data_IF_114157747241
#
_entry.id   IF_114157747241
#
_cell.length_a   1.000
_cell.length_b   1.000
_cell.length_c   1.000
_cell.angle_alpha   90.00
_cell.angle_beta   90.00
_cell.angle_gamma   90.00
#
_symmetry.space_group_name_H-M   'P 1'
#
loop_
_entity.id
_entity.type
_entity.pdbx_description
1 polymer ?
#
# COMPACT_ATOMS: atom_id res chain seq x y z
N UNK A 1 -16.13 -12.81 16.94
CA UNK A 1 -15.81 -13.16 15.76
C UNK A 1 -16.38 -12.76 14.54
N UNK A 2 -15.97 -11.46 14.08
CA UNK A 2 -16.56 -10.76 13.09
C UNK A 2 -16.09 -11.16 11.46
N UNK A 3 -17.10 -11.29 10.82
CA UNK A 3 -16.78 -11.08 8.94
C UNK A 3 -16.01 -10.25 8.31
N UNK A 4 -15.89 -10.10 6.94
CA UNK A 4 -15.82 -8.92 6.45
C UNK A 4 -14.93 -9.41 5.30
N UNK A 5 -14.67 -8.33 4.21
CA UNK A 5 -14.02 -8.36 3.28
C UNK A 5 -12.68 -7.64 3.02
N UNK A 6 -11.74 -8.30 2.29
CA UNK A 6 -10.16 -7.76 2.49
C UNK A 6 -10.65 -6.67 1.41
N UNK A 7 -10.11 -4.99 1.73
CA UNK A 7 -10.22 -4.24 0.66
C UNK A 7 -9.22 -3.69 0.31
N UNK A 8 -7.99 -4.01 0.56
CA UNK A 8 -6.59 -4.00 0.15
C UNK A 8 -5.45 -4.36 1.30
N UNK A 9 -4.36 -5.67 0.34
CA UNK A 9 -3.67 -5.91 0.88
C UNK A 9 -2.18 -6.19 0.58
N UNK A 10 -0.73 -5.53 1.26
CA UNK A 10 -0.02 -5.10 0.48
C UNK A 10 0.91 -6.67 1.18
N UNK A 11 1.19 -7.80 0.35
CA UNK A 11 2.19 -8.79 0.26
C UNK A 11 3.04 -8.48 1.05
N UNK A 12 3.81 -7.76 0.15
CA UNK A 12 5.40 -6.85 0.23
C UNK A 12 5.62 -6.06 1.84
N UNK A 13 4.50 -5.33 1.69
CA UNK A 13 4.85 -4.02 3.08
C UNK A 13 4.07 -4.78 4.40
N UNK A 14 3.20 -6.22 4.63
CA UNK A 14 2.81 -6.70 5.39
C UNK A 14 1.94 -6.33 5.92
N UNK A 15 0.86 -5.42 5.08
CA UNK A 15 -0.40 -4.98 6.33
C UNK A 15 -1.77 -4.71 5.25
N UNK A 16 -2.98 -4.41 5.83
CA UNK A 16 -4.06 -4.33 5.00
C UNK A 16 -5.22 -3.34 5.64
N UNK A 17 -6.71 -3.60 5.01
CA UNK A 17 -7.57 -3.25 5.82
C UNK A 17 -8.83 -3.75 5.08
N UNK A 18 -9.26 -4.18 5.74
CA UNK A 18 -10.69 -5.10 6.09
C UNK A 18 -12.09 -4.55 6.55
N UNK A 19 -12.91 -4.63 5.28
CA UNK A 19 -14.27 -4.06 5.33
C UNK A 19 -15.16 -5.04 6.17
N UNK A 20 -15.80 -4.51 7.47
CA UNK A 20 -16.33 -5.32 8.24
C UNK A 20 -17.46 -5.41 7.57
N UNK A 21 -18.51 -6.96 7.45
CA UNK A 21 -19.84 -6.71 6.64
C UNK A 21 -20.82 -6.62 7.84
N UNK A 22 -21.00 -6.56 8.66
CA UNK A 22 -21.92 -5.31 9.79
C UNK A 22 -21.95 -3.93 9.40
N UNK A 23 -21.34 -3.43 8.91
CA UNK A 23 -20.97 -1.83 8.65
C UNK A 23 -20.32 -1.79 9.71
N UNK A 24 -19.38 -0.52 9.41
CA UNK A 24 -18.47 0.23 10.43
C UNK A 24 -17.04 1.00 9.74
N UNK A 25 -15.97 1.02 10.25
CA UNK A 25 -14.75 2.11 10.45
C UNK A 25 -14.11 0.63 9.88
N UNK A 26 -12.83 0.95 8.84
CA UNK A 26 -11.96 0.44 8.23
C UNK A 26 -11.45 -0.82 9.31
N UNK A 27 -10.94 -1.82 9.55
CA UNK A 27 -10.34 -2.45 10.44
C UNK A 27 -8.79 -2.77 9.55
N UNK A 28 -8.14 -2.17 10.63
CA UNK A 28 -6.40 -2.67 9.89
C UNK A 28 -5.68 -3.71 10.10
N UNK A 29 -5.46 -4.60 9.21
CA UNK A 29 -4.84 -5.96 9.21
C UNK A 29 -3.33 -5.65 9.25
N UNK A 30 -2.90 -6.74 9.91
CA UNK A 30 -1.05 -6.72 9.84
C UNK A 30 -0.89 -8.13 9.53
N UNK A 31 0.23 -8.46 8.95
CA UNK A 31 1.01 -10.13 8.13
C UNK A 31 0.92 -10.91 9.70
N UNK A 32 1.48 -10.25 10.74
CA UNK A 32 1.68 -10.99 11.84
C UNK A 32 0.42 -11.43 12.47
N UNK A 33 -0.84 -10.80 12.30
CA UNK A 33 -2.02 -11.10 12.79
C UNK A 33 -2.94 -12.16 11.86
N UNK A 34 -2.05 -12.60 11.15
CA UNK A 34 -2.86 -13.51 10.02
C UNK A 34 -2.90 -14.99 11.01
N UNK A 35 -3.76 -15.78 10.39
CA UNK A 35 -3.47 -17.90 10.70
C UNK A 35 -3.10 -18.16 9.40
N UNK A 36 -3.44 -17.62 8.55
CA UNK A 36 -3.27 -18.42 7.02
C UNK A 36 -2.24 -17.84 6.32
N UNK A 37 -1.45 -18.72 5.23
CA UNK A 37 -1.05 -18.02 4.34
C UNK A 37 -1.25 -17.24 3.52
N UNK A 38 0.13 -15.42 3.96
CA UNK A 38 -1.05 -14.07 3.67
C UNK A 38 -0.78 -14.16 2.19
N UNK A 39 -0.44 -14.87 1.59
CA UNK A 39 -0.59 -15.17 -0.41
C UNK A 39 -2.26 -15.38 -0.63
N UNK A 40 -2.73 -15.82 0.76
CA UNK A 40 -4.74 -16.03 0.51
C UNK A 40 -5.06 -14.98 0.75
N UNK A 41 -4.62 -13.49 1.43
CA UNK A 41 -5.32 -12.69 1.53
C UNK A 41 -5.12 -11.03 0.75
N UNK A 42 -6.23 -11.87 -0.61
CA UNK A 42 -6.30 -10.53 -1.67
C UNK A 42 -7.01 -9.52 -1.82
N UNK A 43 -7.63 -8.26 -2.50
CA UNK A 43 -8.49 -7.57 -2.33
C UNK A 43 -9.83 -8.78 -2.81
N UNK A 44 -11.05 -8.14 -2.09
CA UNK A 44 -12.55 -9.53 -1.99
C UNK A 44 -12.46 -10.78 -1.81
N UNK A 45 -11.28 -11.14 -0.76
CA UNK A 45 -11.48 -12.27 0.21
C UNK A 45 -12.17 -12.09 1.16
N UNK A 46 -13.11 -12.98 1.76
CA UNK A 46 -14.11 -13.27 2.57
C UNK A 46 -13.14 -13.95 3.72
N UNK A 47 -13.09 -13.09 4.66
CA UNK A 47 -12.18 -13.27 5.98
C UNK A 47 -12.98 -12.97 6.98
N UNK A 48 -12.78 -13.98 8.40
CA UNK A 48 -13.06 -13.85 10.00
C UNK A 48 -11.65 -13.59 10.68
N UNK A 49 -12.22 -12.37 11.67
CA UNK A 49 -11.25 -11.81 12.47
C UNK A 49 -11.95 -11.70 13.31
N UNK A 50 -11.26 -11.19 14.45
CA UNK A 50 -11.66 -10.59 15.66
C UNK A 50 -11.34 -9.24 15.67
N UNK A 51 -12.00 -7.95 16.32
CA UNK A 51 -11.54 -6.78 16.34
C UNK A 51 -11.10 -6.21 17.67
N UNK A 52 -9.97 -5.38 17.53
CA UNK A 52 -9.34 -5.05 18.50
C UNK A 52 -8.92 -3.53 18.97
N UNK A 53 -8.80 -2.82 20.37
CA UNK A 53 -8.63 -1.00 19.95
C UNK A 53 -7.08 -1.22 20.15
N UNK A 54 -6.75 -0.77 19.21
CA UNK A 54 -5.18 -0.41 19.20
C UNK A 54 -4.86 0.85 18.98
N UNK A 55 -3.35 1.28 19.24
CA UNK A 55 -2.90 2.34 19.40
C UNK A 55 -3.11 3.54 17.70
N UNK A 56 -3.52 2.81 17.13
CA UNK A 56 -3.88 3.49 15.44
C UNK A 56 -5.14 3.49 15.22
N UNK A 57 -6.20 2.87 16.02
CA UNK A 57 -7.46 2.71 15.97
C UNK A 57 -7.82 0.88 16.01
N UNK A 58 -9.17 0.93 15.12
CA UNK A 58 -9.74 -0.76 15.35
C UNK A 58 -8.63 -1.44 14.23
N UNK A 59 -7.61 -2.62 15.31
CA UNK A 59 -7.30 -3.35 14.57
C UNK A 59 -7.52 -4.71 14.89
N UNK A 60 -7.60 -5.76 13.47
CA UNK A 60 -8.05 -6.77 13.11
C UNK A 60 -6.46 -8.00 14.04
N UNK A 61 -6.99 -9.18 14.76
CA UNK A 61 -6.22 -10.40 14.60
C UNK A 61 -6.59 -11.54 14.53
N UNK A 62 -6.32 -12.44 14.53
CA UNK A 62 -6.38 -13.81 14.09
C UNK A 62 -7.53 -14.05 13.03
N UNK A 63 -6.69 -12.95 12.18
CA UNK A 63 -7.87 -13.66 10.72
C UNK A 63 -7.37 -14.85 9.92
N UNK A 64 -8.26 -15.23 9.44
CA UNK A 64 -8.30 -16.13 8.73
C UNK A 64 -9.36 -15.54 7.26
N UNK A 65 -9.09 -16.79 6.25
CA UNK A 65 -9.38 -16.69 5.03
C UNK A 65 -10.51 -17.30 5.26
N UNK A 66 -12.02 -16.91 4.31
CA UNK A 66 -13.28 -18.36 4.00
C UNK A 66 -12.51 -18.30 2.35
N UNK A 67 -12.64 -19.37 2.52
CA UNK A 67 -12.20 -20.05 0.81
C UNK A 67 -13.41 -20.04 0.40
N UNK A 68 -15.24 -19.39 0.39
CA UNK A 68 -15.89 -19.74 0.34
C UNK A 68 -16.87 -18.52 -0.98
N UNK A 69 -16.46 -18.19 -2.10
CA UNK A 69 -17.54 -17.29 -3.03
C UNK A 69 -18.67 -16.65 -2.37
N UNK A 70 -18.94 -16.07 -1.31
CA UNK A 70 -20.71 -15.32 -0.77
C UNK A 70 -20.42 -14.04 -1.99
N UNK A 71 -20.99 -14.01 -2.77
CA UNK A 71 -21.70 -13.11 -3.78
C UNK A 71 -21.82 -11.44 -2.65
N UNK A 72 -21.12 -10.16 -2.77
CA UNK A 72 -22.26 -9.19 -1.88
C UNK A 72 -23.36 -8.91 -2.44
N UNK A 73 -23.82 -9.14 -1.14
CA UNK A 73 -25.16 -7.98 -1.05
C UNK A 73 -25.01 -6.63 -0.55
N UNK A 74 -25.11 -5.98 -1.55
CA UNK A 74 -24.78 -4.49 -0.77
C UNK A 74 -25.41 -3.73 -0.51
N UNK A 75 -25.05 -3.36 1.05
CA UNK A 75 -25.80 -1.77 0.84
C UNK A 75 -25.07 -0.35 1.90
N UNK A 76 -25.42 0.49 2.14
CA UNK A 76 -25.10 1.72 1.31
C UNK A 76 -23.97 2.79 1.68
N UNK A 77 -23.58 3.16 0.55
CA UNK A 77 -22.18 4.75 0.63
C UNK A 77 -22.82 5.36 2.05
N UNK A 78 -21.65 5.57 2.57
CA UNK A 78 -21.86 6.65 3.29
C UNK A 78 -20.98 7.42 2.91
N UNK A 79 -20.49 8.91 2.67
CA UNK A 79 -19.87 9.73 2.01
C UNK A 79 -18.62 10.25 3.34
N UNK A 80 -16.96 10.31 3.44
CA UNK A 80 -17.04 11.69 3.51
C UNK A 80 -15.43 11.35 3.53
N UNK A 81 -14.87 12.00 2.62
CA UNK A 81 -13.33 12.24 2.00
C UNK A 81 -12.25 11.31 2.65
N UNK A 82 -11.54 10.76 1.60
CA UNK A 82 -10.83 11.73 0.26
C UNK A 82 -10.79 10.76 -1.02
N UNK A 83 -10.51 11.34 -2.07
CA UNK A 83 -10.79 10.96 -3.25
C UNK A 83 -9.57 10.55 -3.09
N UNK A 84 -8.64 9.94 -2.85
CA UNK A 84 -7.40 9.05 -3.32
C UNK A 84 -7.87 8.68 -4.30
N UNK A 85 -7.28 9.35 -5.51
CA UNK A 85 -7.09 8.38 -7.14
C UNK A 85 -6.18 7.48 -6.46
N UNK A 86 -6.67 6.16 -6.30
CA UNK A 86 -5.75 4.58 -6.62
C UNK A 86 -5.54 4.58 -7.85
N UNK A 87 -5.31 5.21 -8.61
CA UNK A 87 -4.41 5.32 -9.61
C UNK A 87 -3.10 5.74 -9.50
N UNK A 88 -2.73 6.38 -8.95
CA UNK A 88 -2.10 6.87 -8.29
C UNK A 88 -0.27 6.45 -7.97
N UNK A 89 0.26 5.52 -8.42
CA UNK A 89 1.98 5.11 -8.96
C UNK A 89 2.44 4.03 -8.11
N UNK A 90 1.65 2.73 -9.15
CA UNK A 90 3.10 2.01 -9.98
C UNK A 90 2.72 2.96 -11.12
N UNK A 91 3.52 4.21 -11.49
CA UNK A 91 3.78 4.97 -12.45
C UNK A 91 5.23 4.69 -12.28
N UNK A 92 5.71 3.63 -12.93
CA UNK A 92 7.25 3.76 -13.22
C UNK A 92 8.01 4.85 -13.30
N UNK A 93 8.27 5.68 -12.29
CA UNK A 93 9.15 6.94 -12.96
C UNK A 93 9.66 7.01 -14.09
N UNK A 94 9.10 7.62 -15.16
CA UNK A 94 10.46 7.75 -15.99
C UNK A 94 11.94 8.13 -15.78
N UNK A 95 12.78 7.80 -16.30
CA UNK A 95 13.92 8.35 -16.36
C UNK A 95 14.35 9.62 -15.77
N UNK A 96 13.46 10.61 -16.54
CA UNK A 96 13.31 12.50 -16.46
C UNK A 96 12.82 12.37 -14.90
N UNK A 97 11.70 12.06 -14.41
CA UNK A 97 11.48 12.39 -13.55
C UNK A 97 12.18 11.77 -12.20
N UNK A 98 12.63 10.83 -12.54
CA UNK A 98 13.30 10.01 -11.48
C UNK A 98 14.76 11.14 -11.13
N UNK A 99 14.97 11.45 -12.35
CA UNK A 99 16.40 12.73 -12.74
C UNK A 99 15.67 13.95 -11.90
N UNK A 100 14.85 14.33 -12.08
CA UNK A 100 14.28 16.04 -11.60
C UNK A 100 14.11 15.52 -9.91
N UNK A 101 13.55 14.68 -9.57
CA UNK A 101 13.77 14.42 -7.88
C UNK A 101 14.85 13.86 -7.27
N UNK A 102 15.56 13.45 -7.88
CA UNK A 102 16.99 13.06 -7.28
C UNK A 102 17.96 14.46 -7.32
N UNK A 103 17.75 15.73 -8.25
CA UNK A 103 18.24 16.91 -8.32
C UNK A 103 17.64 17.70 -7.03
N UNK A 104 16.47 17.90 -6.83
CA UNK A 104 15.21 18.79 -6.14
C UNK A 104 15.73 18.27 -4.51
N UNK A 105 15.79 16.90 -4.41
CA UNK A 105 16.28 16.54 -2.75
C UNK A 105 17.92 17.07 -2.89
N UNK A 106 18.44 16.62 -3.51
CA UNK A 106 19.97 16.87 -3.72
C UNK A 106 20.45 18.38 -3.37
N UNK A 107 19.78 19.25 -3.99
CA UNK A 107 19.71 20.45 -3.86
C UNK A 107 19.14 21.24 -2.61
N UNK A 108 18.20 20.36 -1.90
CA UNK A 108 17.88 21.06 -0.43
C UNK A 108 18.08 20.48 0.17
N UNK A 109 18.91 18.99 0.44
CA UNK A 109 19.19 18.02 1.38
C UNK A 109 20.96 18.64 1.62
N UNK A 110 21.68 18.75 0.30
CA UNK A 110 22.78 18.46 0.56
C UNK A 110 23.70 19.84 -0.38
N UNK A 111 23.06 20.67 0.28
CA UNK A 111 24.02 22.41 -0.76
C UNK A 111 25.20 22.79 -0.70
N UNK A 112 26.13 22.10 0.08
CA UNK A 112 27.42 21.62 -0.04
C UNK A 112 27.82 21.09 -1.64
N UNK A 113 27.05 20.43 -2.17
CA UNK A 113 27.13 19.78 -3.41
C UNK A 113 26.92 21.28 -4.84
N UNK A 114 28.31 20.85 -5.43
CA UNK A 114 28.23 21.29 -6.71
C UNK A 114 27.72 21.01 -8.19
N UNK A 115 26.94 22.07 -8.56
CA UNK A 115 26.18 21.49 -9.80
C UNK A 115 26.65 20.55 -10.90
N UNK A 116 28.27 20.47 -10.79
CA UNK A 116 28.73 19.16 -11.37
C UNK A 116 28.86 17.86 -10.43
N UNK A 117 28.97 17.71 -9.45
CA UNK A 117 28.68 16.62 -8.64
C UNK A 117 27.09 16.05 -8.87
N UNK A 118 26.27 17.01 -8.74
CA UNK A 118 24.58 16.57 -8.66
C UNK A 118 24.36 15.81 -10.30
N UNK A 119 24.81 16.59 -10.82
CA UNK A 119 25.02 16.14 -12.64
C UNK A 119 24.94 14.38 -12.42
N UNK A 120 26.83 14.35 -11.88
CA UNK A 120 27.11 12.91 -11.76
C UNK A 120 26.43 12.09 -10.96
N UNK A 121 26.08 12.51 -9.75
CA UNK A 121 25.61 11.29 -8.81
C UNK A 121 23.68 10.86 -9.45
N UNK A 122 23.42 11.79 -9.98
CA UNK A 122 22.10 11.59 -10.77
C UNK A 122 22.51 10.82 -11.95
N UNK A 123 23.34 10.57 -13.12
CA UNK A 123 23.55 9.81 -13.83
C UNK A 123 23.90 8.71 -13.39
N UNK A 124 24.22 8.02 -12.41
CA UNK A 124 25.25 7.31 -11.83
C UNK A 124 23.70 6.53 -11.14
N UNK A 125 22.89 7.02 -10.39
CA UNK A 125 21.44 6.66 -9.94
C UNK A 125 20.34 6.44 -11.01
N UNK A 126 20.43 7.50 -12.28
CA UNK A 126 19.59 6.73 -13.45
C UNK A 126 20.43 5.62 -13.53
N UNK A 127 21.43 5.11 -13.99
CA UNK A 127 22.01 4.32 -14.54
C UNK A 127 21.85 2.76 -13.63
N UNK A 128 21.61 2.80 -12.48
CA UNK A 128 21.46 1.82 -11.33
C UNK A 128 19.80 1.47 -11.46
N UNK A 129 19.05 2.71 -11.61
CA UNK A 129 17.82 2.56 -11.65
C UNK A 129 17.15 1.81 -12.85
N UNK A 130 17.74 1.74 -14.00
CA UNK A 130 17.22 1.31 -15.29
C UNK A 130 18.06 -0.09 -15.34
N UNK A 131 19.12 -0.28 -14.30
CA UNK A 131 19.46 -1.53 -14.28
C UNK A 131 18.51 -2.52 -13.73
N UNK A 132 18.15 -2.04 -12.76
CA UNK A 132 17.17 -2.44 -11.77
C UNK A 132 15.69 -2.74 -12.35
N UNK A 133 15.17 -2.25 -13.85
CA UNK A 133 13.83 -1.82 -13.75
C UNK A 133 13.11 -0.77 -13.34
N UNK A 134 13.39 0.09 -12.13
CA UNK A 134 13.00 0.63 -11.28
C UNK A 134 12.13 2.21 -12.30
N UNK A 135 12.55 2.02 -13.43
CA UNK A 135 12.16 3.62 -14.48
C UNK A 135 11.71 3.08 -16.11
N UNK A 136 11.26 3.29 -16.49
CA UNK A 136 10.72 3.16 -17.76
C UNK A 136 10.98 4.02 -18.96
N UNK A 137 11.26 3.94 -19.94
CA UNK A 137 11.65 4.47 -21.12
C UNK A 137 10.02 5.68 -21.40
#
# INVERSE_FOLDING_TARGET
>A
MRSGTIFSFDNVRGYGFIVPDGGGEDVFVHANDLLDDKSLFTPGTAVEFEVAQGERGPKAFAVRALDEPAAPERPPARRAAESFDDDVLCDVLSSRELGHEITDVLLAKVPELTGGQIVKIRESLLAVAQKHGWTED
#
